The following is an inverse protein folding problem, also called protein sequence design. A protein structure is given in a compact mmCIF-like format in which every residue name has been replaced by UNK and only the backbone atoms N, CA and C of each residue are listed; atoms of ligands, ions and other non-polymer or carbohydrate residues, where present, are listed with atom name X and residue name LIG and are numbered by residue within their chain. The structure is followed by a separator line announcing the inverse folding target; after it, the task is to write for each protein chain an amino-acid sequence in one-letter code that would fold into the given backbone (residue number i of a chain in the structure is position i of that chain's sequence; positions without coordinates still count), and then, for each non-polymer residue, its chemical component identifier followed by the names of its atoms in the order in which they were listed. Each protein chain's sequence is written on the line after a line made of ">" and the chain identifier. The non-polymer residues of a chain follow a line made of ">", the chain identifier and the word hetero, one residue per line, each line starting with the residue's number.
data_IF_003856784592
#
_entry.id   IF_003856784592
#
_cell.length_a   1.000
_cell.length_b   1.000
_cell.length_c   1.000
_cell.angle_alpha   90.00
_cell.angle_beta   90.00
_cell.angle_gamma   90.00
#
_symmetry.space_group_name_H-M   'P 1'
#
loop_
_entity.id
_entity.type
_entity.pdbx_description
1 polymer ?
#
# COMPACT_ATOMS: atom_id res chain seq x y z
N UNK A 1 0.98 -6.95 5.92
CA UNK A 1 1.56 -7.56 5.73
C UNK A 1 2.54 -6.85 4.91
N UNK A 2 3.51 -6.73 4.92
CA UNK A 2 4.52 -5.63 4.32
C UNK A 2 4.63 -5.33 3.22
N UNK A 3 4.95 -4.57 2.65
CA UNK A 3 5.03 -4.21 0.73
C UNK A 3 6.55 -4.71 0.71
N UNK A 4 6.79 -5.77 1.45
CA UNK A 4 8.16 -6.23 0.40
C UNK A 4 7.78 -6.86 -0.63
N UNK A 5 8.77 -6.11 -1.32
CA UNK A 5 9.08 -6.10 -3.18
C UNK A 5 9.40 -7.63 -3.27
N UNK A 6 7.90 -8.33 -3.09
CA UNK A 6 8.43 -9.93 -2.96
C UNK A 6 7.45 -9.97 -4.35
N UNK A 7 8.42 -10.41 -5.49
CA UNK A 7 7.80 -11.42 -6.48
C UNK A 7 6.28 -11.27 -7.27
N UNK A 8 5.55 -10.87 -6.95
CA UNK A 8 4.15 -10.29 -7.20
C UNK A 8 4.44 -8.84 -7.72
N UNK A 9 4.64 -8.58 -8.85
CA UNK A 9 4.40 -7.12 -9.59
C UNK A 9 2.84 -6.76 -9.40
N UNK A 10 2.06 -7.30 -9.07
CA UNK A 10 0.21 -6.40 -9.36
C UNK A 10 -0.18 -7.78 -8.01
N UNK A 11 0.24 -7.42 -6.76
CA UNK A 11 -0.18 -7.67 -5.49
C UNK A 11 0.51 -6.59 -4.32
N UNK A 12 0.12 -5.71 -4.27
CA UNK A 12 0.92 -4.55 -3.90
C UNK A 12 0.76 -4.85 -1.83
N UNK A 13 -0.30 -5.14 -1.61
CA UNK A 13 -0.25 -5.03 -0.01
C UNK A 13 0.34 -7.19 0.47
N UNK A 14 0.77 -7.88 -0.70
CA UNK A 14 1.00 -8.81 -0.41
C UNK A 14 -0.28 -9.87 -0.05
N UNK A 15 -1.45 -9.85 -0.16
CA UNK A 15 -2.01 -10.71 0.34
C UNK A 15 -2.78 -11.76 -0.19
N UNK A 16 -2.23 -11.93 -1.46
CA UNK A 16 -2.45 -13.07 -2.23
C UNK A 16 -3.46 -13.00 -3.07
N UNK A 17 -3.93 -11.55 -3.11
CA UNK A 17 -4.97 -11.31 -4.28
C UNK A 17 -4.02 -10.65 -4.89
N UNK A 18 -4.62 -10.62 -6.51
CA UNK A 18 -3.90 -9.83 -7.94
C UNK A 18 -4.84 -8.61 -8.03
N UNK A 19 -4.20 -7.12 -7.37
CA UNK A 19 -4.33 -5.82 -7.64
C UNK A 19 -5.61 -5.81 -8.60
N UNK A 20 -5.61 -6.70 -9.46
CA UNK A 20 -6.70 -6.54 -10.84
C UNK A 20 -8.30 -6.93 -10.43
N UNK A 21 -8.16 -7.52 -9.42
CA UNK A 21 -8.82 -8.51 -8.40
C UNK A 21 -9.26 -7.81 -7.24
N UNK A 22 -8.41 -7.16 -6.14
CA UNK A 22 -8.29 -6.31 -5.11
C UNK A 22 -9.16 -5.18 -5.26
N UNK A 23 -9.48 -4.89 -4.19
CA UNK A 23 -10.56 -3.71 -3.80
C UNK A 23 -10.15 -2.65 -2.91
N UNK A 24 -8.92 -3.15 -2.36
CA UNK A 24 -7.79 -2.72 -1.46
C UNK A 24 -6.37 -2.78 -1.33
N UNK A 25 -6.09 -2.23 -2.62
CA UNK A 25 -4.69 -3.00 -2.96
C UNK A 25 -3.33 -2.35 -1.99
N UNK A 26 -3.61 -1.74 -0.57
CA UNK A 26 -2.57 -1.27 -0.19
C UNK A 26 -3.06 -1.80 1.34
N UNK A 27 -4.19 -2.42 1.72
CA UNK A 27 -4.92 -2.78 2.84
C UNK A 27 -4.76 -1.88 4.22
N UNK A 28 -5.29 -0.29 3.77
CA UNK A 28 -5.36 0.46 4.46
C UNK A 28 -6.56 0.33 5.21
N UNK A 29 -7.74 -0.38 4.53
CA UNK A 29 -8.85 -0.13 4.79
C UNK A 29 -10.13 1.03 4.35
N UNK A 30 -9.36 1.73 3.39
CA UNK A 30 -10.36 2.38 2.31
C UNK A 30 -10.68 1.63 0.92
N UNK A 31 -11.24 2.46 -0.32
CA UNK A 31 -11.13 1.03 -1.64
C UNK A 31 -10.79 1.88 -2.35
N UNK A 32 -9.58 0.78 -3.20
CA UNK A 32 -9.16 1.73 -4.35
C UNK A 32 -10.04 2.81 -5.31
N UNK A 33 -11.64 2.32 -5.35
CA UNK A 33 -12.51 3.20 -5.81
C UNK A 33 -12.22 4.39 -5.49
N UNK A 34 -12.69 4.40 -3.81
CA UNK A 34 -12.72 5.59 -3.08
C UNK A 34 -11.61 6.47 -3.37
N UNK A 35 -10.41 5.62 -2.78
CA UNK A 35 -8.91 6.62 -2.99
C UNK A 35 -8.84 7.64 -4.40
N UNK A 36 -9.25 6.95 -5.46
CA UNK A 36 -9.07 7.56 -6.69
C UNK A 36 -9.76 8.57 -6.60
N UNK A 37 -11.00 8.74 -6.23
CA UNK A 37 -12.34 9.48 -6.66
C UNK A 37 -12.68 10.59 -5.27
N UNK A 38 -11.83 10.83 -4.26
CA UNK A 38 -12.26 11.27 -2.92
C UNK A 38 -11.65 12.73 -3.46
N UNK A 39 -10.39 12.87 -4.29
CA UNK A 39 -9.76 13.97 -4.35
C UNK A 39 -8.62 14.44 -3.19
N UNK A 40 -8.46 13.35 -2.69
CA UNK A 40 -7.22 13.21 -1.37
C UNK A 40 -6.25 12.33 -1.97
N UNK A 41 -4.94 13.57 -1.79
CA UNK A 41 -3.53 12.89 -1.90
C UNK A 41 -3.09 12.36 -0.99
N UNK A 42 -3.21 12.14 -0.08
CA UNK A 42 -3.16 11.12 1.38
C UNK A 42 -3.62 9.84 1.42
N UNK A 43 -4.28 9.29 0.28
CA UNK A 43 -5.15 8.08 0.45
C UNK A 43 -5.66 7.78 -0.89
N UNK A 44 -3.99 7.43 -1.62
CA UNK A 44 -3.76 6.93 -2.25
C UNK A 44 -3.57 5.24 -2.20
N UNK A 45 -4.29 4.32 -3.64
CA UNK A 45 -4.37 3.02 -3.24
C UNK A 45 -3.06 1.96 -3.60
N UNK A 46 -2.23 3.12 -2.94
CA UNK A 46 -0.69 2.56 -2.72
C UNK A 46 0.28 3.51 -1.69
N UNK A 47 -0.78 3.97 -0.86
CA UNK A 47 -0.17 4.38 0.68
C UNK A 47 -0.84 4.13 1.51
N UNK A 48 -0.12 3.10 2.34
CA UNK A 48 -0.66 2.10 3.16
C UNK A 48 -0.67 2.94 4.64
N UNK A 49 -0.15 3.69 5.13
CA UNK A 49 0.05 4.71 6.21
C UNK A 49 -0.91 5.74 5.75
N UNK A 50 -0.94 6.45 5.24
CA UNK A 50 -1.89 7.71 4.09
C UNK A 50 -0.76 9.04 4.71
N UNK A 51 0.61 8.75 4.24
CA UNK A 51 1.70 9.88 4.72
C UNK A 51 1.72 10.88 3.11
N UNK A 52 0.89 10.18 2.29
CA UNK A 52 1.12 11.22 0.93
C UNK A 52 2.77 10.58 0.15
N UNK A 53 3.04 9.92 0.44
CA UNK A 53 4.19 8.91 -0.21
C UNK A 53 3.30 7.72 -0.98
N UNK A 54 3.98 7.34 -1.93
CA UNK A 54 3.90 6.00 -2.45
C UNK A 54 4.50 5.16 -1.56
N UNK A 55 3.91 3.65 -1.59
CA UNK A 55 5.10 2.61 -0.91
C UNK A 55 6.59 2.22 -1.50
N UNK A 56 6.39 2.50 -2.64
CA UNK A 56 7.29 2.03 -3.34
C UNK A 56 8.79 3.44 -3.68
N UNK A 57 8.34 4.47 -2.77
CA UNK A 57 8.47 6.02 -2.15
C UNK A 57 9.23 5.90 -0.52
N UNK A 58 8.52 5.51 0.25
CA UNK A 58 8.54 5.67 1.54
C UNK A 58 9.56 4.08 1.80
N UNK A 59 10.13 4.65 3.33
CA UNK A 59 11.21 3.85 3.49
C UNK A 59 10.32 2.95 5.12
N UNK A 60 9.46 3.04 5.22
CA UNK A 60 8.62 2.74 6.52
C UNK A 60 7.15 2.99 6.09
N UNK A 61 6.46 1.80 5.29
CA UNK A 61 5.30 2.08 4.59
C UNK A 61 4.20 1.83 5.47
N UNK A 62 4.28 1.52 6.58
CA UNK A 62 3.42 1.36 7.50
C UNK A 62 3.54 2.15 9.09
N UNK A 63 4.34 3.13 9.07
CA UNK A 63 4.47 3.69 10.02
C UNK A 63 4.77 3.17 11.85
N UNK A 64 4.86 2.04 11.54
CA UNK A 64 5.39 1.49 13.00
C UNK A 64 6.65 1.64 13.52
N UNK A 65 7.44 2.64 12.88
CA UNK A 65 8.97 2.63 13.59
C UNK A 65 9.90 1.79 13.35
N UNK A 66 9.78 1.13 12.05
CA UNK A 66 10.87 -0.46 11.88
C UNK A 66 10.59 0.09 9.89
N UNK A 67 11.87 0.50 9.75
CA UNK A 67 12.22 0.38 8.25
C UNK A 67 12.05 -0.45 7.64
N UNK A 68 11.39 -0.69 6.34
CA UNK A 68 10.97 -1.86 5.66
C UNK A 68 12.06 -3.01 5.40
N UNK A 69 13.37 -2.67 4.98
CA UNK A 69 14.22 -2.92 4.98
C UNK A 69 14.75 -3.69 6.18
N UNK A 70 14.16 -3.88 7.51
CA UNK A 70 14.46 -4.61 8.29
C UNK A 70 13.03 -5.13 8.93
N UNK A 71 12.11 -5.44 7.77
CA UNK A 71 10.64 -5.60 8.22
C UNK A 71 10.65 -7.12 7.16
N UNK A 72 9.68 -8.23 7.14
CA UNK A 72 9.98 -10.12 6.69
C UNK A 72 8.84 -10.05 6.13
#
# INVERSE_FOLDING_TARGET
>A
IDGVAGSYRYDHDNDGIWDLTDTDDDNDGLLDWFEINDGNDLTGQFDADNDGLDDYEDDDDDNDGILDIFEL
#
